data_IF_787569612601
#
_entry.id   IF_787569612601
#
_cell.length_a   1.000
_cell.length_b   1.000
_cell.length_c   1.000
_cell.angle_alpha   90.00
_cell.angle_beta   90.00
_cell.angle_gamma   90.00
#
_symmetry.space_group_name_H-M   'P 1'
#
loop_
_entity.id
_entity.type
_entity.pdbx_description
1 polymer ?
#
# COMPACT_ATOMS: atom_id res chain seq x y z
N UNK A 1 -2.22 -10.58 68.18
CA UNK A 1 -3.19 -10.23 67.63
C UNK A 1 -3.35 -8.58 67.28
N UNK A 2 -3.00 -8.10 66.05
CA UNK A 2 -3.18 -8.11 64.63
C UNK A 2 -2.49 -6.76 64.20
N UNK A 3 -1.75 -7.07 63.42
CA UNK A 3 -1.12 -6.02 62.01
C UNK A 3 -1.83 -5.70 61.58
N UNK A 4 -1.99 -4.10 61.71
CA UNK A 4 -2.78 -3.19 60.79
C UNK A 4 -2.12 -2.11 59.73
N UNK A 5 -1.46 -3.03 58.68
CA UNK A 5 -1.00 -1.80 58.03
C UNK A 5 -1.58 -1.10 56.95
N UNK A 6 -2.60 0.06 57.37
CA UNK A 6 -3.21 0.42 55.93
C UNK A 6 -2.62 2.56 56.14
N UNK A 7 -1.41 2.46 55.89
CA UNK A 7 -1.30 4.09 54.80
C UNK A 7 -1.26 4.03 53.26
N UNK A 8 -2.07 4.12 52.97
CA UNK A 8 -1.99 3.68 51.73
C UNK A 8 -1.44 4.87 51.38
N UNK A 9 -0.24 5.20 50.55
CA UNK A 9 1.00 6.19 49.25
C UNK A 9 -0.82 6.39 48.21
N UNK A 10 -1.41 7.37 48.41
CA UNK A 10 -1.57 8.47 47.15
C UNK A 10 -0.72 8.86 46.13
N UNK A 11 -0.61 7.76 45.06
CA UNK A 11 0.25 8.67 43.70
C UNK A 11 -0.56 9.53 43.39
N UNK A 12 -0.66 10.54 43.72
CA UNK A 12 -0.91 11.78 42.36
C UNK A 12 -0.26 11.61 40.96
N UNK A 13 -1.73 11.51 40.60
CA UNK A 13 -1.40 11.13 38.98
C UNK A 13 -1.50 11.91 38.04
N UNK A 14 -0.43 12.58 36.99
CA UNK A 14 -0.73 13.61 36.64
C UNK A 14 -1.19 13.13 35.26
N UNK A 15 -2.61 13.97 35.21
CA UNK A 15 -3.76 14.27 34.23
C UNK A 15 -2.55 14.43 32.84
N UNK A 16 -2.24 13.65 31.99
CA UNK A 16 -1.75 13.75 30.28
C UNK A 16 -2.64 14.25 29.78
N UNK A 17 -2.37 15.46 29.29
CA UNK A 17 -3.35 16.37 28.37
C UNK A 17 -3.96 15.68 27.04
N UNK A 18 -5.11 15.41 26.89
CA UNK A 18 -5.46 14.95 26.05
C UNK A 18 -5.53 15.90 24.72
N UNK A 19 -4.15 15.94 24.08
CA UNK A 19 -4.13 17.09 22.69
C UNK A 19 -4.69 15.70 22.42
N UNK A 20 -6.05 16.67 21.41
CA UNK A 20 -6.46 17.12 20.39
C UNK A 20 -4.65 16.87 18.96
N UNK A 21 -5.71 15.31 18.50
CA UNK A 21 -5.14 14.95 17.20
C UNK A 21 -6.85 14.61 16.86
N UNK A 22 -7.21 15.42 16.14
CA UNK A 22 -7.81 15.74 14.93
C UNK A 22 -6.84 15.37 13.62
N UNK A 23 -6.68 14.25 13.69
CA UNK A 23 -5.76 13.87 12.51
C UNK A 23 -6.77 12.67 12.26
N UNK A 24 -7.70 12.68 11.06
CA UNK A 24 -8.07 12.19 10.18
C UNK A 24 -6.82 11.03 9.65
N UNK A 25 -6.06 10.38 10.12
CA UNK A 25 -5.66 9.55 9.62
C UNK A 25 -7.01 8.34 8.97
N UNK A 26 -7.38 8.24 7.68
CA UNK A 26 -7.79 6.99 7.49
C UNK A 26 -6.52 5.94 7.94
N UNK A 27 -6.82 5.49 8.67
CA UNK A 27 -5.77 3.78 9.22
C UNK A 27 -6.78 3.43 8.31
N UNK A 28 -6.67 2.41 7.46
CA UNK A 28 -6.61 1.75 6.31
C UNK A 28 -6.76 0.43 7.25
N UNK A 29 -7.56 -0.20 8.29
CA UNK A 29 -7.65 -1.17 8.91
C UNK A 29 -8.17 -2.21 7.79
N UNK A 30 -6.84 -2.45 7.12
CA UNK A 30 -6.65 -3.61 6.32
C UNK A 30 -7.12 -5.11 7.28
N UNK A 31 -8.06 -5.16 7.98
CA UNK A 31 -8.82 -6.05 8.04
C UNK A 31 -9.17 -7.54 7.84
N UNK A 32 -7.90 -8.77 7.84
CA UNK A 32 -8.67 -9.94 7.45
C UNK A 32 -9.54 -10.19 6.60
N UNK A 33 -9.20 -9.23 5.55
CA UNK A 33 -9.96 -9.39 3.75
C UNK A 33 -9.17 -10.44 3.15
N UNK A 34 -9.92 -11.36 2.97
CA UNK A 34 -9.59 -12.64 1.87
C UNK A 34 -8.71 -11.68 1.01
N UNK A 35 -7.50 -12.80 0.25
CA UNK A 35 -6.67 -12.08 -0.50
C UNK A 35 -7.38 -11.95 -1.85
N UNK A 36 -8.29 -12.18 -2.21
CA UNK A 36 -9.51 -12.13 -3.34
C UNK A 36 -10.02 -10.61 -2.88
N UNK A 37 -10.58 -10.36 -1.70
CA UNK A 37 -11.23 -9.25 -1.57
C UNK A 37 -10.38 -7.69 -1.95
N UNK A 38 -8.60 -8.24 -1.39
CA UNK A 38 -7.85 -6.86 -1.64
C UNK A 38 -7.46 -6.81 -2.77
N UNK A 39 -7.31 -7.68 -4.13
CA UNK A 39 -7.43 -8.16 -5.29
C UNK A 39 -8.80 -7.29 -6.05
N UNK A 40 -9.73 -7.52 -5.66
CA UNK A 40 -10.85 -6.60 -6.30
C UNK A 40 -10.31 -4.78 -5.40
N UNK A 41 -10.32 -4.72 -4.53
CA UNK A 41 -10.29 -3.32 -4.19
C UNK A 41 -8.84 -2.44 -5.15
N UNK A 42 -7.90 -3.63 -4.91
CA UNK A 42 -6.69 -2.38 -5.53
C UNK A 42 -7.32 -2.58 -7.24
N UNK A 43 -7.87 -3.70 -8.19
CA UNK A 43 -8.23 -3.33 -9.56
C UNK A 43 -9.84 -2.22 -9.59
N UNK A 44 -10.58 -2.00 -8.71
CA UNK A 44 -11.47 -1.02 -8.54
C UNK A 44 -10.49 0.54 -8.64
N UNK A 45 -9.74 0.51 -7.36
CA UNK A 45 -8.69 1.85 -7.66
C UNK A 45 -7.94 2.07 -8.96
N UNK A 46 -7.72 1.06 -9.50
CA UNK A 46 -7.02 0.85 -10.99
C UNK A 46 -8.16 0.82 -12.42
N UNK A 47 -8.98 1.00 -11.74
CA UNK A 47 -10.20 0.92 -12.68
C UNK A 47 -10.08 -0.33 -14.21
N UNK A 48 -9.42 -1.07 -13.28
CA UNK A 48 -9.48 -2.65 -13.74
C UNK A 48 -9.90 -3.26 -13.58
N UNK A 49 -11.39 -3.40 -12.81
CA UNK A 49 -12.37 -3.88 -12.43
C UNK A 49 -12.74 -5.06 -13.28
N UNK A 50 -12.63 -4.65 -14.79
CA UNK A 50 -13.33 -5.72 -15.85
C UNK A 50 -12.04 -6.89 -16.01
N UNK A 51 -10.48 -6.97 -15.42
CA UNK A 51 -9.81 -8.02 -15.35
C UNK A 51 -10.18 -8.88 -14.38
N UNK A 52 -10.62 -8.46 -13.14
CA UNK A 52 -10.83 -9.08 -12.32
C UNK A 52 -11.28 -10.97 -12.52
N UNK A 53 -12.46 -10.99 -13.31
CA UNK A 53 -13.25 -12.23 -13.37
C UNK A 53 -11.94 -12.91 -14.47
N UNK A 54 -10.88 -12.45 -15.18
CA UNK A 54 -10.14 -12.97 -15.53
C UNK A 54 -9.04 -13.41 -14.88
N UNK A 55 -8.51 -13.01 -13.87
CA UNK A 55 -7.32 -13.12 -12.70
C UNK A 55 -7.88 -14.37 -11.65
N UNK A 56 -9.54 -14.24 -11.82
CA UNK A 56 -9.87 -15.16 -11.14
C UNK A 56 -9.77 -16.33 -11.48
N UNK A 57 -10.35 -16.20 -12.54
CA UNK A 57 -10.48 -18.04 -13.65
C UNK A 57 -9.11 -18.25 -14.01
N UNK A 58 -7.97 -18.10 -13.84
CA UNK A 58 -6.68 -18.18 -13.73
C UNK A 58 -5.77 -18.15 -12.36
N UNK A 59 -6.83 -18.44 -11.62
CA UNK A 59 -6.30 -18.60 -10.01
C UNK A 59 -4.93 -17.44 -9.47
N UNK A 60 -5.29 -16.02 -10.04
CA UNK A 60 -3.96 -15.09 -9.82
C UNK A 60 -4.41 -14.61 -8.69
N UNK A 61 -3.76 -14.74 -7.41
CA UNK A 61 -3.68 -13.98 -6.12
C UNK A 61 -3.12 -12.93 -5.85
N UNK A 62 -2.77 -12.20 -5.25
CA UNK A 62 -2.24 -10.81 -5.21
C UNK A 62 -0.68 -11.25 -5.00
N UNK A 63 -0.71 -12.27 -4.87
CA UNK A 63 1.39 -12.60 -4.78
C UNK A 63 1.57 -13.06 -6.07
N UNK A 64 0.83 -13.65 -6.64
CA UNK A 64 0.64 -14.24 -8.34
C UNK A 64 1.14 -12.89 -9.42
N UNK A 65 -0.06 -12.38 -8.98
CA UNK A 65 0.08 -10.84 -9.56
C UNK A 65 1.01 -9.62 -9.55
N UNK A 66 1.99 -10.44 -8.31
CA UNK A 66 2.98 -9.28 -8.25
C UNK A 66 4.03 -9.84 -9.03
N UNK A 67 3.87 -10.76 -9.35
CA UNK A 67 4.94 -11.72 -10.10
C UNK A 67 4.48 -11.67 -11.82
N UNK A 68 3.63 -11.43 -12.34
CA UNK A 68 3.12 -11.09 -13.58
C UNK A 68 4.28 -10.37 -14.32
N UNK A 69 4.02 -10.84 -15.63
CA UNK A 69 4.86 -10.10 -16.42
C UNK A 69 4.01 -10.06 -17.39
N UNK A 70 3.93 -8.22 -18.67
CA UNK A 70 3.39 -8.39 -19.84
C UNK A 70 2.92 -9.45 -20.37
N UNK A 71 3.76 -10.20 -20.48
CA UNK A 71 3.47 -11.32 -21.46
C UNK A 71 2.39 -12.29 -20.83
N UNK A 72 2.38 -12.89 -19.34
CA UNK A 72 1.10 -13.27 -18.77
C UNK A 72 0.03 -12.19 -18.72
N UNK A 73 -0.23 -11.02 -18.54
CA UNK A 73 -1.10 -10.25 -19.21
C UNK A 73 -1.92 -10.25 -20.49
N UNK A 74 -0.88 -10.14 -21.15
CA UNK A 74 -1.23 -10.44 -22.76
C UNK A 74 -1.78 -11.85 -22.80
N UNK A 75 -1.34 -12.73 -22.32
CA UNK A 75 -1.92 -14.51 -22.54
C UNK A 75 -3.50 -14.68 -21.78
N UNK A 76 -3.97 -13.21 -21.04
CA UNK A 76 -5.25 -13.35 -20.18
C UNK A 76 -5.94 -12.16 -21.10
N UNK A 77 -5.62 -12.09 -22.20
CA UNK A 77 -6.46 -10.90 -22.94
C UNK A 77 -6.77 -9.43 -22.42
N UNK A 78 -5.83 -8.92 -21.65
CA UNK A 78 -6.17 -7.72 -21.61
C UNK A 78 -5.48 -6.59 -22.03
N UNK A 79 -6.20 -6.11 -22.51
CA UNK A 79 -5.99 -4.69 -23.43
C UNK A 79 -4.69 -4.14 -22.90
N UNK A 80 -3.88 -3.35 -23.37
CA UNK A 80 -2.80 -2.90 -23.27
C UNK A 80 -3.05 -1.66 -22.47
N UNK A 81 -3.95 -0.67 -22.47
CA UNK A 81 -3.98 0.40 -21.78
C UNK A 81 -4.08 0.27 -19.95
N UNK A 82 -4.96 -1.27 -19.92
CA UNK A 82 -4.97 -2.01 -18.34
C UNK A 82 -3.37 -2.35 -17.98
N UNK A 83 -2.83 -3.38 -19.19
CA UNK A 83 -1.53 -3.78 -18.82
C UNK A 83 -0.04 -2.99 -18.60
N UNK A 84 -0.52 -1.64 -18.91
CA UNK A 84 0.27 -0.63 -18.50
C UNK A 84 0.02 -0.33 -17.14
N UNK A 85 -1.04 0.24 -17.12
CA UNK A 85 -1.90 0.42 -15.07
C UNK A 85 -1.25 -0.39 -14.38
N UNK A 86 -1.27 -1.53 -14.41
CA UNK A 86 -1.58 -2.95 -13.86
C UNK A 86 0.13 -3.01 -13.30
N UNK A 87 1.11 -3.18 -14.56
CA UNK A 87 2.82 -3.53 -14.37
C UNK A 87 3.05 -1.76 -13.57
N UNK A 88 2.69 -0.85 -13.94
CA UNK A 88 3.20 0.28 -13.44
C UNK A 88 2.52 0.17 -12.00
N UNK A 89 1.37 -0.39 -11.27
CA UNK A 89 0.64 -0.53 -9.66
C UNK A 89 2.14 -1.44 -9.02
N UNK A 90 2.27 -2.84 -10.06
CA UNK A 90 2.92 -3.57 -9.03
C UNK A 90 4.19 -3.13 -9.00
N UNK A 91 5.24 -2.37 -9.82
CA UNK A 91 6.48 -1.51 -9.61
C UNK A 91 6.13 -0.63 -8.28
N UNK A 92 5.28 0.42 -8.32
CA UNK A 92 4.97 1.29 -7.10
C UNK A 92 5.04 0.38 -5.88
N UNK A 93 4.11 -0.71 -6.07
CA UNK A 93 3.79 -2.18 -4.07
C UNK A 93 5.56 -2.28 -4.04
N UNK A 94 5.66 -3.13 -5.13
CA UNK A 94 7.34 -2.95 -5.12
C UNK A 94 7.94 -2.66 -4.39
N UNK A 95 8.55 -1.26 -4.77
CA UNK A 95 8.96 -0.46 -4.42
C UNK A 95 8.79 0.50 -2.63
N UNK A 96 7.00 0.30 -2.25
CA UNK A 96 6.55 0.50 -1.13
C UNK A 96 7.14 -0.81 0.10
N UNK A 97 7.05 -1.42 -0.47
CA UNK A 97 7.13 -2.67 0.43
C UNK A 97 8.49 -3.12 0.60
N UNK A 98 10.00 -2.26 0.27
CA UNK A 98 11.21 -2.57 -0.17
C UNK A 98 11.92 -1.66 0.83
N UNK A 99 11.39 -0.03 0.68
CA UNK A 99 12.36 0.58 1.47
C UNK A 99 11.33 2.18 1.35
N UNK A 100 11.53 3.14 2.54
CA UNK A 100 11.83 4.40 2.52
C UNK A 100 12.69 5.26 1.24
N UNK A 101 12.30 5.88 0.82
CA UNK A 101 13.44 6.32 -0.63
C UNK A 101 13.46 5.49 -1.76
N UNK A 102 12.94 5.86 -2.65
CA UNK A 102 13.61 6.58 -4.19
C UNK A 102 12.30 6.92 -5.07
N UNK A 103 12.33 7.96 -5.52
CA UNK A 103 11.61 9.07 -5.77
C UNK A 103 11.82 8.35 -7.63
N UNK A 104 10.93 7.76 -8.26
CA UNK A 104 10.76 7.41 -9.52
C UNK A 104 10.43 8.82 -10.34
N UNK A 105 11.29 9.71 -10.38
CA UNK A 105 11.68 10.49 -11.81
C UNK A 105 10.59 10.35 -12.71
N UNK A 106 9.57 11.23 -12.72
CA UNK A 106 9.11 11.21 -14.09
C UNK A 106 8.98 12.46 -14.75
N UNK A 107 10.30 12.74 -15.92
CA UNK A 107 10.25 13.89 -16.37
C UNK A 107 11.91 14.11 -16.97
N UNK A 108 12.02 14.55 -17.96
CA UNK A 108 12.64 14.72 -19.63
C UNK A 108 14.35 15.31 -18.89
N UNK A 109 15.51 14.49 -19.23
CA UNK A 109 16.73 14.90 -20.70
C UNK A 109 16.57 16.40 -20.85
N UNK A 110 16.64 17.07 -20.46
CA UNK A 110 17.62 18.22 -20.66
C UNK A 110 18.94 17.66 -21.15
N UNK A 111 19.05 18.19 -22.24
CA UNK A 111 20.27 18.33 -22.81
C UNK A 111 20.98 19.70 -23.21
N UNK A 112 21.46 20.10 -22.28
CA UNK A 112 22.76 21.66 -22.44
C UNK A 112 24.05 21.64 -21.91
N UNK A 113 25.04 21.34 -22.14
CA UNK A 113 25.54 21.77 -23.54
C UNK A 113 26.40 22.68 -22.67
N UNK A 114 28.01 22.14 -22.84
CA UNK A 114 29.02 22.89 -22.11
C UNK A 114 29.15 24.71 -22.27
N UNK A 115 29.61 25.36 -21.16
CA UNK A 115 30.32 27.06 -21.76
C UNK A 115 31.43 26.24 -20.41
N UNK A 116 32.87 25.97 -21.21
CA UNK A 116 34.07 26.69 -20.53
C UNK A 116 34.00 27.96 -21.18
N UNK A 117 34.43 28.81 -20.28
CA UNK A 117 34.96 30.36 -20.56
C UNK A 117 35.85 30.65 -19.63
#
# INVERSE_FOLDING_TARGET
MRRSYEESASYDQPQNPEESHNARTPHLSYGTGSSDEELRIVLKELGAESVYQALKDALVDMDALMLMTEADLRSLDIPLGLRVKLLAWIRQARTRSGRDGFTCQNGPREAAGAMIG
#
